data_IF_633855128592
#
_entry.id   IF_633855128592
#
_cell.length_a   1.000
_cell.length_b   1.000
_cell.length_c   1.000
_cell.angle_alpha   90.00
_cell.angle_beta   90.00
_cell.angle_gamma   90.00
#
_symmetry.space_group_name_H-M   'P 1'
#
loop_
_entity.id
_entity.type
_entity.pdbx_description
1 polymer ?
#
# COMPACT_ATOMS: atom_id res chain seq x y z
N UNK A 1 16.09 -17.08 -54.35
CA UNK A 1 15.33 -17.37 -54.23
C UNK A 1 15.96 -17.60 -52.61
N UNK A 2 14.39 -16.32 -52.03
CA UNK A 2 14.54 -15.66 -50.90
C UNK A 2 15.57 -16.24 -49.61
N UNK A 3 16.14 -14.97 -49.39
CA UNK A 3 17.22 -15.60 -47.53
C UNK A 3 15.63 -14.83 -47.02
N UNK A 4 15.33 -16.15 -46.17
CA UNK A 4 14.35 -15.70 -44.77
C UNK A 4 15.66 -15.08 -43.93
N UNK A 5 15.40 -13.60 -43.87
CA UNK A 5 16.24 -13.32 -42.58
C UNK A 5 15.25 -13.38 -41.37
N UNK A 6 15.62 -14.05 -40.65
CA UNK A 6 15.97 -13.99 -38.94
C UNK A 6 16.39 -12.84 -38.21
N UNK A 7 15.24 -12.13 -38.19
CA UNK A 7 15.88 -10.55 -37.24
C UNK A 7 15.62 -11.26 -35.95
N UNK A 8 16.63 -11.59 -35.58
CA UNK A 8 16.64 -11.91 -34.06
C UNK A 8 16.75 -10.28 -33.60
N UNK A 9 15.60 -9.89 -33.07
CA UNK A 9 15.44 -8.39 -32.04
C UNK A 9 16.88 -8.33 -31.22
N UNK A 10 18.41 -8.02 -31.54
CA UNK A 10 18.86 -7.89 -30.49
C UNK A 10 18.31 -7.16 -29.33
N UNK A 11 18.01 -7.81 -27.72
CA UNK A 11 17.22 -7.22 -27.03
C UNK A 11 18.53 -6.62 -26.06
N UNK A 12 18.61 -5.69 -25.88
CA UNK A 12 19.91 -4.37 -25.48
C UNK A 12 19.07 -4.02 -24.18
N UNK A 13 19.24 -5.10 -22.64
CA UNK A 13 18.98 -4.76 -21.72
C UNK A 13 19.47 -3.54 -21.01
N UNK A 14 20.44 -2.71 -21.35
CA UNK A 14 20.80 -1.29 -20.94
C UNK A 14 20.09 -0.18 -21.76
N UNK A 15 19.21 -0.24 -22.78
CA UNK A 15 18.65 0.48 -23.40
C UNK A 15 17.26 0.29 -22.63
N UNK A 16 16.60 -0.82 -22.15
CA UNK A 16 15.78 -0.83 -22.11
C UNK A 16 15.35 -0.93 -20.23
N UNK A 17 16.37 -1.01 -19.91
CA UNK A 17 16.32 -0.49 -18.45
C UNK A 17 16.51 1.30 -18.16
N UNK A 18 17.31 1.42 -19.45
CA UNK A 18 17.44 3.07 -18.68
C UNK A 18 15.96 3.82 -19.56
N UNK A 19 15.05 3.19 -20.60
CA UNK A 19 13.99 3.51 -20.71
C UNK A 19 12.83 3.67 -19.75
N UNK A 20 12.66 2.34 -18.49
CA UNK A 20 11.76 2.12 -17.91
C UNK A 20 12.14 3.16 -17.24
N UNK A 21 13.56 3.35 -16.46
CA UNK A 21 13.85 4.68 -15.72
C UNK A 21 13.31 6.16 -16.21
N UNK A 22 13.51 6.48 -17.26
CA UNK A 22 13.01 7.55 -17.48
C UNK A 22 11.07 7.67 -18.20
N UNK A 23 10.71 6.87 -17.37
CA UNK A 23 9.32 7.00 -17.92
C UNK A 23 8.85 7.61 -16.67
N UNK A 24 9.37 7.54 -15.39
CA UNK A 24 9.38 8.02 -14.62
C UNK A 24 8.05 7.67 -13.55
N UNK A 25 7.24 6.24 -14.00
CA UNK A 25 6.24 5.85 -13.61
C UNK A 25 6.34 5.13 -12.22
N UNK A 26 7.55 4.79 -11.69
CA UNK A 26 7.84 3.78 -10.61
C UNK A 26 6.86 2.50 -10.96
N UNK A 27 6.98 2.10 -9.79
CA UNK A 27 6.21 0.45 -10.23
C UNK A 27 4.74 0.30 -10.68
N UNK A 28 4.00 1.77 -10.47
CA UNK A 28 2.36 2.25 -11.12
C UNK A 28 2.87 1.87 -12.64
N UNK A 29 3.84 2.36 -13.37
CA UNK A 29 3.62 1.68 -14.56
C UNK A 29 4.15 0.44 -15.12
N UNK A 30 4.68 -0.38 -13.67
CA UNK A 30 4.82 -1.90 -14.12
C UNK A 30 4.01 -2.45 -13.34
N UNK A 31 2.69 -2.18 -12.56
CA UNK A 31 1.60 -2.77 -12.17
C UNK A 31 0.25 -2.55 -13.41
N UNK A 32 0.19 -1.39 -14.06
CA UNK A 32 -0.30 -0.89 -14.97
C UNK A 32 -0.31 -1.87 -16.38
N UNK A 33 1.17 -2.88 -16.95
CA UNK A 33 1.34 -3.25 -18.06
C UNK A 33 1.95 -5.04 -17.55
N UNK A 34 1.57 -5.30 -15.95
CA UNK A 34 1.57 -6.72 -15.42
C UNK A 34 0.30 -7.14 -15.13
N UNK A 35 -0.01 -8.38 -15.65
CA UNK A 35 -1.91 -8.64 -15.34
C UNK A 35 -1.87 -9.46 -14.04
N UNK A 36 -0.65 -10.18 -13.30
CA UNK A 36 -1.15 -10.96 -12.36
C UNK A 36 0.06 -11.15 -11.24
N UNK A 37 -0.92 -10.57 -10.02
CA UNK A 37 0.29 -10.59 -8.70
C UNK A 37 0.31 -12.35 -7.98
N UNK A 38 1.02 -12.88 -7.38
CA UNK A 38 0.73 -13.84 -6.67
C UNK A 38 -0.01 -14.06 -5.48
N UNK A 39 -1.08 -14.79 -5.34
CA UNK A 39 -1.47 -14.30 -4.36
C UNK A 39 -1.08 -14.79 -2.84
N UNK A 40 -1.26 -13.84 -1.61
CA UNK A 40 -0.60 -14.63 -0.36
C UNK A 40 -1.31 -16.00 0.01
N UNK A 41 -0.18 -16.75 0.94
CA UNK A 41 -0.97 -17.98 1.11
C UNK A 41 -0.91 -18.14 2.05
N UNK A 42 -2.02 -17.09 2.65
CA UNK A 42 -2.64 -17.51 4.09
C UNK A 42 -3.40 -16.34 4.87
N UNK A 43 -4.80 -15.92 5.04
CA UNK A 43 -5.04 -15.00 6.10
C UNK A 43 -4.13 -15.20 7.65
N UNK A 44 -3.57 -13.76 7.70
CA UNK A 44 -2.69 -13.38 8.98
C UNK A 44 -3.73 -12.57 9.79
N UNK A 45 -4.31 -13.16 11.14
CA UNK A 45 -5.30 -12.30 11.78
C UNK A 45 -4.37 -11.15 12.28
N UNK A 46 -4.73 -10.32 12.54
CA UNK A 46 -4.15 -8.89 13.00
C UNK A 46 -4.95 -8.22 14.19
N UNK A 47 -4.57 -8.36 15.08
CA UNK A 47 -5.32 -8.09 16.63
C UNK A 47 -6.11 -6.33 16.50
N UNK A 48 -7.20 -6.68 16.47
CA UNK A 48 -8.01 -5.21 16.26
C UNK A 48 -8.53 -4.97 17.86
N UNK A 49 -8.35 -3.41 17.93
CA UNK A 49 -8.63 -2.91 18.96
C UNK A 49 -9.31 -1.76 19.13
N UNK A 50 -10.46 -1.79 20.10
CA UNK A 50 -11.37 -0.35 20.00
C UNK A 50 -10.88 0.43 20.68
N UNK A 51 -10.26 1.72 20.13
CA UNK A 51 -10.52 3.04 21.38
C UNK A 51 -11.21 4.00 21.52
N UNK A 52 -12.80 3.34 21.28
CA UNK A 52 -13.35 4.09 22.12
C UNK A 52 -14.02 5.23 21.54
N UNK A 53 -13.53 5.87 20.57
CA UNK A 53 -13.71 7.43 20.12
C UNK A 53 -12.27 8.09 20.53
N UNK A 54 -11.54 7.67 21.68
CA UNK A 54 -10.54 8.71 22.14
C UNK A 54 -11.48 9.18 23.68
N UNK A 55 -13.00 9.09 24.27
CA UNK A 55 -13.94 9.00 24.93
C UNK A 55 -13.86 7.84 26.00
N UNK A 56 -13.15 7.78 27.11
CA UNK A 56 -13.09 6.81 27.81
C UNK A 56 -14.03 7.52 29.01
N UNK A 57 -15.57 6.26 29.29
CA UNK A 57 -16.30 6.56 30.40
C UNK A 57 -15.73 6.67 31.58
N UNK A 58 -14.51 6.24 31.65
CA UNK A 58 -13.62 6.09 32.81
C UNK A 58 -12.15 5.87 33.16
N UNK A 59 -11.27 5.82 34.40
CA UNK A 59 -10.21 5.26 34.30
C UNK A 59 -9.79 4.11 34.13
N UNK A 60 -10.88 3.19 34.40
CA UNK A 60 -10.80 1.98 34.45
C UNK A 60 -11.05 1.69 32.69
N UNK A 61 -12.20 2.26 32.14
CA UNK A 61 -11.82 1.32 30.95
C UNK A 61 -10.97 1.74 29.63
N UNK A 62 -10.24 2.97 30.18
CA UNK A 62 -8.51 3.61 29.54
C UNK A 62 -7.64 2.51 29.86
N UNK A 63 -7.82 1.91 31.32
CA UNK A 63 -6.85 1.02 31.04
C UNK A 63 -6.90 -0.15 30.95
N UNK A 64 -8.07 -0.95 30.96
CA UNK A 64 -8.65 -1.52 30.02
C UNK A 64 -8.02 -1.78 28.33
N UNK A 65 -8.38 -0.69 27.64
CA UNK A 65 -7.80 -0.34 26.47
C UNK A 65 -6.21 -0.51 26.60
N UNK A 66 -5.30 -0.06 27.32
CA UNK A 66 -4.29 0.11 27.67
C UNK A 66 -3.68 -1.22 27.63
N UNK A 67 -3.94 -1.83 28.53
CA UNK A 67 -3.62 -3.34 28.84
C UNK A 67 -3.72 -3.97 27.41
N UNK A 68 -4.89 -3.89 26.46
CA UNK A 68 -4.95 -4.59 25.19
C UNK A 68 -3.78 -4.16 24.45
N UNK A 69 -3.42 -2.96 24.15
CA UNK A 69 -2.59 -2.15 23.39
C UNK A 69 -1.01 -2.44 23.79
N UNK A 70 -1.14 -2.95 25.00
CA UNK A 70 0.64 -2.88 26.11
C UNK A 70 0.42 -4.88 25.34
N UNK A 71 -0.68 -5.68 25.43
CA UNK A 71 -0.35 -7.34 24.91
C UNK A 71 -0.55 -6.99 23.32
N UNK A 72 -0.89 -6.21 22.62
CA UNK A 72 -0.60 -6.36 21.14
C UNK A 72 0.76 -5.86 21.00
N UNK A 73 1.06 -4.40 20.89
CA UNK A 73 2.62 -4.00 20.99
C UNK A 73 3.45 -5.55 20.93
N UNK A 74 3.33 -6.05 22.31
CA UNK A 74 4.33 -7.43 23.01
C UNK A 74 4.44 -8.51 22.55
N UNK A 75 3.00 -8.79 21.71
CA UNK A 75 2.61 -10.08 21.22
C UNK A 75 2.89 -10.25 19.86
N UNK A 76 2.81 -8.90 18.85
CA UNK A 76 2.45 -9.05 17.53
C UNK A 76 3.36 -7.82 16.97
N UNK A 77 3.32 -6.69 17.66
CA UNK A 77 4.28 -5.28 17.78
C UNK A 77 3.51 -4.30 16.37
N UNK A 78 2.48 -4.72 16.35
CA UNK A 78 1.51 -3.95 15.70
C UNK A 78 -0.36 -4.25 15.57
N UNK A 79 -1.09 -3.49 15.81
CA UNK A 79 -2.33 -4.07 15.57
C UNK A 79 -3.57 -2.57 14.85
N UNK A 80 -4.61 -3.40 14.26
CA UNK A 80 -5.44 -2.07 14.14
C UNK A 80 -6.37 -1.43 15.00
N UNK A 81 -6.00 -0.16 15.33
CA UNK A 81 -7.39 0.85 15.69
C UNK A 81 -8.49 0.79 14.78
N UNK A 82 -10.05 0.57 16.13
CA UNK A 82 -11.14 0.92 15.22
C UNK A 82 -11.63 2.00 16.25
N UNK A 83 -12.54 3.01 15.85
CA UNK A 83 -13.20 4.11 16.77
C UNK A 83 -11.94 4.94 17.83
N UNK A 84 -11.01 5.50 16.79
CA UNK A 84 -9.69 6.06 17.04
C UNK A 84 -10.16 7.45 17.15
N UNK A 85 -11.09 8.07 16.88
CA UNK A 85 -11.88 9.00 17.55
C UNK A 85 -11.48 10.43 15.64
N UNK A 86 -10.46 9.63 14.72
CA UNK A 86 -10.49 10.36 14.00
C UNK A 86 -11.94 10.75 12.58
N UNK A 87 -12.22 11.61 11.93
CA UNK A 87 -13.44 11.31 11.78
C UNK A 87 -13.36 10.48 10.45
N UNK A 88 -14.43 9.87 9.67
CA UNK A 88 -14.20 9.21 8.41
C UNK A 88 -13.88 10.20 6.94
N UNK A 89 -14.90 10.61 7.06
CA UNK A 89 -14.69 11.82 6.17
C UNK A 89 -13.11 12.82 6.12
N UNK A 90 -12.40 12.76 6.96
CA UNK A 90 -10.99 13.08 6.79
C UNK A 90 -10.49 12.13 6.48
N UNK A 91 -10.34 10.52 7.08
CA UNK A 91 -9.76 9.54 6.46
C UNK A 91 -10.20 9.35 4.92
N UNK A 92 -11.27 9.30 4.13
CA UNK A 92 -11.72 9.53 2.99
C UNK A 92 -11.20 10.66 1.77
N UNK A 93 -10.80 11.45 2.83
CA UNK A 93 -10.45 12.75 1.81
C UNK A 93 -8.99 12.66 1.55
N UNK A 94 -8.58 11.52 2.77
CA UNK A 94 -7.06 11.57 2.91
C UNK A 94 -6.28 10.35 1.89
N UNK A 95 -7.12 10.03 1.74
CA UNK A 95 -6.90 8.19 0.57
C UNK A 95 -7.28 8.94 -0.66
N UNK A 96 -8.62 9.79 -1.03
CA UNK A 96 -8.93 10.16 -2.03
C UNK A 96 -7.79 11.65 -2.79
N UNK A 97 -6.63 11.86 -1.73
CA UNK A 97 -5.33 13.38 -2.19
C UNK A 97 -4.34 12.26 -2.44
N UNK A 98 -4.39 11.15 -1.95
CA UNK A 98 -3.26 10.40 -1.93
C UNK A 98 -3.06 9.74 -3.66
N UNK A 99 -4.58 9.74 -3.64
CA UNK A 99 -4.69 8.54 -5.24
C UNK A 99 -4.34 9.88 -6.02
N UNK A 100 -5.12 10.66 -5.79
CA UNK A 100 -5.46 11.58 -6.58
C UNK A 100 -3.86 12.46 -6.95
N UNK A 101 -2.95 11.91 -6.36
CA UNK A 101 -1.54 12.52 -6.38
C UNK A 101 -1.04 11.80 -7.28
N UNK A 102 -0.77 10.57 -7.13
CA UNK A 102 -0.21 9.51 -7.89
C UNK A 102 -1.10 8.97 -9.35
N UNK A 103 -2.09 9.46 -9.48
CA UNK A 103 -2.96 9.55 -10.82
C UNK A 103 -2.41 10.67 -11.74
N UNK A 104 -1.63 11.63 -11.35
CA UNK A 104 -1.26 13.07 -11.79
C UNK A 104 -0.39 12.55 -12.93
N UNK A 105 -0.53 13.12 -13.83
CA UNK A 105 1.06 13.13 -14.98
C UNK A 105 2.63 12.89 -14.57
N UNK A 106 3.41 12.04 -14.44
CA UNK A 106 4.32 12.05 -14.54
C UNK A 106 5.51 13.29 -14.27
N UNK A 107 5.11 13.70 -15.25
CA UNK A 107 5.85 15.71 -15.65
C UNK A 107 5.03 16.40 -14.86
N UNK A 108 3.95 16.34 -14.35
CA UNK A 108 3.49 17.08 -12.80
C UNK A 108 3.86 16.63 -11.42
N UNK A 109 4.08 15.51 -11.16
CA UNK A 109 5.00 14.83 -9.96
C UNK A 109 6.22 15.10 -9.74
#
# INVERSE_FOLDING_TARGET
MESKDTVTATFDRTSEVKALDQMKTGVKGLVDSVSSNPKPSSPVTIPTIDLEGGVFESRATRESVIAKVKHAMEKFGFFRAINHGVPLDTMEKMEAGIRGFHEQDPEVR
#
